data_IF_208186225653
#
_entry.id   IF_208186225653
#
_cell.length_a   1.000
_cell.length_b   1.000
_cell.length_c   1.000
_cell.angle_alpha   90.00
_cell.angle_beta   90.00
_cell.angle_gamma   90.00
#
_symmetry.space_group_name_H-M   'P 1'
#
loop_
_entity.id
_entity.type
_entity.pdbx_description
1 polymer ?
#
# COMPACT_ATOMS: atom_id res chain seq x y z
N UNK A 1 -4.39 18.27 7.02
CA UNK A 1 -4.04 17.81 6.12
C UNK A 1 -2.93 16.70 6.03
N UNK A 2 -3.09 15.89 5.23
CA UNK A 2 -2.78 14.42 4.85
C UNK A 2 -0.90 14.87 5.22
N UNK A 3 -0.52 13.95 5.62
CA UNK A 3 0.83 14.14 6.26
C UNK A 3 1.83 12.85 5.30
N UNK A 4 2.59 12.98 4.82
CA UNK A 4 3.53 11.69 3.96
C UNK A 4 3.60 11.25 5.83
N UNK A 5 4.06 9.81 5.18
CA UNK A 5 4.84 8.68 5.56
C UNK A 5 6.05 9.13 6.48
N UNK A 6 5.86 8.36 7.56
CA UNK A 6 7.52 8.75 8.75
C UNK A 6 8.24 7.94 7.98
N UNK A 7 9.41 8.39 7.99
CA UNK A 7 10.51 8.06 7.26
C UNK A 7 11.39 7.79 8.23
N UNK A 8 12.31 5.91 7.96
CA UNK A 8 13.51 6.21 8.88
C UNK A 8 14.56 5.28 8.52
N UNK A 9 15.43 5.65 7.96
CA UNK A 9 16.78 5.32 7.81
C UNK A 9 17.30 4.32 8.33
N UNK A 10 17.25 3.02 7.84
CA UNK A 10 17.73 1.78 7.96
C UNK A 10 19.02 1.23 7.31
N UNK A 11 20.39 1.97 7.52
CA UNK A 11 21.54 1.77 6.39
C UNK A 11 20.84 2.34 5.37
N UNK A 12 21.81 1.30 4.01
CA UNK A 12 21.47 1.52 2.62
C UNK A 12 19.72 2.03 2.34
N UNK A 13 18.74 1.79 3.21
CA UNK A 13 17.70 1.75 2.56
C UNK A 13 16.96 2.39 3.29
N UNK A 14 15.35 1.94 3.13
CA UNK A 14 14.50 2.99 4.44
C UNK A 14 13.41 2.35 5.14
N UNK A 15 12.39 2.58 6.09
CA UNK A 15 11.64 2.05 6.21
C UNK A 15 10.41 3.61 6.51
N UNK A 16 8.99 3.10 5.57
CA UNK A 16 8.14 3.68 5.53
C UNK A 16 6.93 3.24 6.18
N UNK A 17 6.62 4.03 7.38
CA UNK A 17 4.87 4.08 7.89
C UNK A 17 4.48 4.75 8.36
N UNK A 18 2.87 4.70 7.70
CA UNK A 18 1.47 5.65 7.18
C UNK A 18 0.92 4.55 8.48
N UNK A 19 -0.53 5.77 9.11
CA UNK A 19 -1.44 5.03 9.91
C UNK A 19 -2.26 6.06 8.83
N UNK A 20 -3.31 5.06 8.47
CA UNK A 20 -4.89 5.80 8.00
C UNK A 20 -6.19 5.15 8.46
N UNK A 21 -7.21 5.88 8.74
CA UNK A 21 -8.78 5.72 9.88
C UNK A 21 -9.59 5.63 8.91
N UNK A 22 -10.66 4.19 8.68
CA UNK A 22 -11.46 4.13 8.28
C UNK A 22 -12.54 4.46 8.96
N UNK A 23 -13.56 5.05 8.31
CA UNK A 23 -14.71 4.93 9.37
C UNK A 23 -15.15 3.96 9.17
N UNK A 24 -14.70 2.36 8.97
CA UNK A 24 -15.45 1.25 8.47
C UNK A 24 -14.91 0.46 9.39
N UNK A 25 -16.17 -0.82 8.93
CA UNK A 25 -15.66 -2.19 10.28
C UNK A 25 -14.44 -2.80 8.79
N UNK A 26 -13.68 -3.57 10.21
CA UNK A 26 -12.10 -4.22 9.53
C UNK A 26 -12.39 -4.87 8.72
N UNK A 27 -13.52 -6.00 8.67
CA UNK A 27 -13.90 -6.87 7.70
C UNK A 27 -13.92 -5.84 6.26
N UNK A 28 -14.69 -4.79 6.10
CA UNK A 28 -14.96 -4.55 4.65
C UNK A 28 -13.51 -3.79 4.00
N UNK A 29 -12.38 -3.20 5.10
CA UNK A 29 -11.13 -2.81 4.92
C UNK A 29 -10.06 -3.78 4.10
N UNK A 30 -10.63 -4.86 5.53
CA UNK A 30 -9.63 -6.38 4.41
C UNK A 30 -9.92 -6.48 2.89
N UNK A 31 -11.36 -6.59 3.11
CA UNK A 31 -11.71 -6.99 1.23
C UNK A 31 -10.77 -6.56 0.55
N UNK A 32 -10.57 -4.69 0.76
CA UNK A 32 -10.09 -4.21 -0.24
C UNK A 32 -7.99 -4.35 -0.64
N UNK A 33 -7.81 -5.29 0.47
CA UNK A 33 -6.34 -5.90 0.14
C UNK A 33 -6.79 -7.28 -0.59
N UNK A 34 -7.68 -7.93 -0.28
CA UNK A 34 -7.84 -9.63 -0.30
C UNK A 34 -9.21 -10.19 -1.52
N UNK A 35 -9.64 -9.19 -2.03
CA UNK A 35 -10.64 -9.16 -2.71
C UNK A 35 -10.48 -8.36 -4.39
N UNK A 36 -10.38 -9.34 -5.39
CA UNK A 36 -9.99 -8.92 -6.68
C UNK A 36 -10.66 -7.93 -7.08
N UNK A 37 -12.06 -7.68 -7.08
CA UNK A 37 -13.36 -6.54 -7.23
C UNK A 37 -12.94 -5.24 -6.66
N UNK A 38 -12.37 -5.63 -5.38
CA UNK A 38 -12.20 -4.13 -4.63
C UNK A 38 -10.90 -3.80 -4.78
N UNK A 39 -9.87 -4.81 -5.03
CA UNK A 39 -8.36 -4.21 -5.31
C UNK A 39 -7.90 -3.67 -6.25
N UNK A 40 -8.76 -4.24 -7.35
CA UNK A 40 -8.53 -3.81 -8.72
C UNK A 40 -9.60 -2.07 -8.70
N UNK A 41 -10.19 -1.67 -8.10
CA UNK A 41 -10.58 -0.54 -7.64
C UNK A 41 -9.54 0.79 -7.27
N UNK A 42 -8.50 0.23 -6.44
CA UNK A 42 -7.43 1.31 -6.12
C UNK A 42 -5.92 1.19 -6.15
N UNK A 43 -5.82 -0.03 -6.76
CA UNK A 43 -4.71 -1.06 -7.56
C UNK A 43 -4.63 -2.20 -8.79
N UNK A 44 -4.70 -1.14 -10.33
CA UNK A 44 -5.07 -1.87 -11.53
C UNK A 44 -4.05 -2.82 -11.84
N UNK A 45 -2.94 -3.18 -11.58
CA UNK A 45 -2.08 -3.63 -11.33
C UNK A 45 -1.79 -5.16 -10.58
N UNK A 46 -2.65 -4.87 -9.81
CA UNK A 46 -2.06 -6.10 -8.40
C UNK A 46 -3.76 -6.80 -8.50
N UNK A 47 -3.14 -8.18 -7.80
CA UNK A 47 -4.83 -9.46 -7.96
C UNK A 47 -4.37 -9.99 -6.47
N UNK A 48 -5.05 -10.73 -6.06
CA UNK A 48 -4.97 -12.00 -5.07
C UNK A 48 -4.45 -12.72 -6.12
N UNK A 49 -3.57 -13.95 -5.94
CA UNK A 49 -3.30 -15.09 -6.38
C UNK A 49 -3.60 -15.81 -5.35
N UNK A 50 -3.28 -16.33 -4.27
CA UNK A 50 -3.50 -17.43 -3.60
C UNK A 50 -3.33 -16.56 -1.99
N UNK A 51 -4.24 -16.58 -1.34
CA UNK A 51 -4.66 -16.07 0.11
C UNK A 51 -4.21 -16.52 1.17
N UNK A 52 -3.06 -16.92 1.22
CA UNK A 52 -2.35 -17.63 2.59
C UNK A 52 -0.99 -17.35 2.69
N UNK A 53 -0.69 -17.55 3.88
CA UNK A 53 1.11 -17.73 4.27
C UNK A 53 1.85 -18.31 2.89
N UNK A 54 3.12 -17.99 2.26
CA UNK A 54 3.58 -18.98 1.31
C UNK A 54 2.69 -18.83 0.10
N UNK A 55 1.71 -17.98 -0.20
CA UNK A 55 0.65 -18.03 -0.97
C UNK A 55 1.39 -16.69 -2.02
N UNK A 56 0.52 -16.05 -2.86
CA UNK A 56 1.10 -14.27 -4.02
C UNK A 56 -0.11 -13.64 -3.71
N UNK A 57 0.16 -12.52 -4.07
CA UNK A 57 -0.56 -11.45 -5.29
C UNK A 57 0.43 -11.80 -6.69
N UNK A 58 -0.58 -11.61 -7.92
CA UNK A 58 -0.17 -11.42 -8.70
C UNK A 58 0.04 -9.80 -9.23
N UNK A 59 1.17 -9.17 -9.73
CA UNK A 59 1.38 -8.21 -10.14
C UNK A 59 1.21 -8.02 -12.06
N UNK A 60 0.18 -7.62 -12.48
CA UNK A 60 0.70 -7.24 -14.03
C UNK A 60 1.73 -6.45 -14.34
N UNK A 61 2.52 -6.66 -15.25
CA UNK A 61 3.58 -5.95 -15.53
C UNK A 61 3.58 -5.66 -17.14
N UNK A 62 2.16 -5.96 -17.58
CA UNK A 62 1.66 -5.57 -19.44
C UNK A 62 1.95 -6.72 -19.69
N UNK A 63 2.98 -6.11 -21.27
CA UNK A 63 3.28 -6.71 -22.01
C UNK A 63 4.49 -8.02 -21.58
N UNK A 64 4.86 -7.92 -20.50
CA UNK A 64 5.76 -8.75 -19.68
C UNK A 64 5.41 -10.02 -19.18
N UNK A 65 4.36 -10.19 -18.56
CA UNK A 65 3.62 -11.35 -18.11
C UNK A 65 3.00 -10.58 -16.79
N UNK A 66 2.82 -11.84 -15.86
CA UNK A 66 2.59 -11.45 -14.94
C UNK A 66 3.79 -11.93 -13.78
N UNK A 67 3.71 -11.38 -12.65
CA UNK A 67 4.76 -11.41 -11.36
C UNK A 67 4.09 -12.17 -9.98
N UNK A 68 4.60 -13.03 -9.37
CA UNK A 68 4.39 -13.53 -8.29
C UNK A 68 4.97 -13.28 -7.21
N UNK A 69 4.26 -12.31 -6.31
CA UNK A 69 5.06 -11.42 -5.14
C UNK A 69 4.25 -12.74 -4.00
N UNK A 70 5.24 -13.14 -3.36
CA UNK A 70 4.98 -14.13 -1.99
C UNK A 70 4.41 -13.33 -0.70
N UNK A 71 3.62 -13.76 -0.20
CA UNK A 71 3.14 -13.50 0.87
C UNK A 71 3.64 -13.99 1.94
N UNK A 72 4.39 -13.33 2.87
CA UNK A 72 5.69 -13.73 3.85
C UNK A 72 4.33 -13.74 5.04
N UNK A 73 3.23 -13.30 5.35
CA UNK A 73 2.10 -13.70 6.54
C UNK A 73 1.01 -13.05 6.16
N UNK A 74 0.18 -13.93 6.61
CA UNK A 74 -1.31 -13.67 6.17
C UNK A 74 -2.07 -14.00 7.30
N UNK A 75 -2.54 -13.01 7.84
CA UNK A 75 -3.72 -13.28 9.25
C UNK A 75 -5.20 -13.21 8.55
N UNK A 76 -6.27 -13.49 8.21
CA UNK A 76 -6.93 -13.04 7.87
C UNK A 76 -7.70 -12.33 8.76
N UNK A 77 -8.07 -11.08 8.24
CA UNK A 77 -8.34 -9.80 9.01
C UNK A 77 -7.56 -8.84 9.41
N UNK A 78 -6.35 -9.05 9.55
CA UNK A 78 -5.56 -8.55 10.58
C UNK A 78 -4.21 -7.97 9.54
N UNK A 79 -3.45 -8.87 8.64
CA UNK A 79 -1.80 -8.66 8.60
C UNK A 79 -2.04 -9.38 7.12
N UNK A 80 -0.98 -8.81 6.09
CA UNK A 80 -0.81 -9.25 4.81
C UNK A 80 0.82 -8.50 4.95
N UNK A 81 1.47 -9.26 4.91
CA UNK A 81 3.21 -9.16 4.54
C UNK A 81 3.42 -9.48 3.53
N UNK A 82 4.24 -8.86 2.29
CA UNK A 82 4.63 -9.96 0.72
C UNK A 82 5.21 -8.85 0.24
N UNK A 83 6.25 -9.44 -0.45
CA UNK A 83 7.48 -9.06 -1.41
C UNK A 83 7.29 -7.96 -2.18
N UNK A 84 7.87 -6.97 -2.14
CA UNK A 84 7.71 -6.20 -3.42
C UNK A 84 9.19 -5.62 -4.07
N UNK A 85 9.61 -6.66 -5.18
CA UNK A 85 10.44 -6.69 -5.94
C UNK A 85 11.61 -6.06 -5.24
N UNK A 86 11.91 -6.97 -4.26
CA UNK A 86 12.88 -7.15 -3.05
C UNK A 86 13.23 -6.66 -2.47
N UNK A 87 11.82 -5.53 -2.44
CA UNK A 87 11.56 -4.66 -0.61
C UNK A 87 10.38 -5.65 -0.57
N UNK A 88 9.38 -4.95 0.93
CA UNK A 88 8.62 -5.67 1.63
C UNK A 88 7.80 -4.86 2.27
N UNK A 89 6.10 -4.92 1.52
CA UNK A 89 5.25 -4.55 2.14
C UNK A 89 4.28 -4.96 3.18
N UNK A 90 3.93 -4.11 4.03
CA UNK A 90 3.28 -4.91 5.19
C UNK A 90 1.94 -3.90 5.19
N UNK A 91 1.02 -4.65 5.77
CA UNK A 91 -0.29 -4.17 5.85
C UNK A 91 -1.13 -4.87 7.06
N UNK A 92 -1.27 -4.05 8.21
CA UNK A 92 -1.91 -4.56 9.67
C UNK A 92 -2.80 -3.18 9.59
N UNK A 93 -4.62 -4.02 9.98
CA UNK A 93 -5.49 -3.90 10.58
C UNK A 93 -5.50 -4.21 12.08
N UNK A 94 -6.28 -2.71 12.40
CA UNK A 94 -6.95 -2.64 14.01
C UNK A 94 -8.27 -2.05 14.20
N UNK A 95 -9.11 -2.83 14.78
CA UNK A 95 -9.92 -2.50 14.98
C UNK A 95 -9.96 -0.96 15.92
N UNK A 96 -10.55 -0.02 15.73
CA UNK A 96 -10.94 1.08 16.17
C UNK A 96 -12.29 1.20 16.64
N UNK A 97 -12.84 1.11 17.59
CA UNK A 97 -14.41 1.50 17.71
C UNK A 97 -15.42 0.91 17.22
N UNK A 98 -16.22 1.60 15.99
CA UNK A 98 -16.89 1.02 14.59
C UNK A 98 -16.03 1.46 13.50
N UNK A 99 -14.94 1.58 13.87
CA UNK A 99 -13.77 2.08 12.71
C UNK A 99 -12.94 0.94 12.65
N UNK A 100 -11.63 1.50 11.50
CA UNK A 100 -10.34 0.38 10.77
C UNK A 100 -9.38 1.42 11.09
N UNK A 101 -7.86 1.31 11.87
CA UNK A 101 -6.77 1.78 11.60
C UNK A 101 -6.01 0.83 10.77
N UNK A 102 -5.60 1.04 9.84
CA UNK A 102 -4.71 0.47 8.45
C UNK A 102 -3.22 1.16 8.60
N UNK A 103 -2.74 0.55 9.06
CA UNK A 103 -0.63 0.43 9.56
C UNK A 103 -0.21 0.49 8.10
N UNK A 104 0.15 0.73 7.08
CA UNK A 104 1.08 0.25 6.05
C UNK A 104 2.27 1.06 6.33
N UNK A 105 3.20 -0.10 5.95
CA UNK A 105 4.91 -0.44 6.08
C UNK A 105 5.47 -0.42 4.72
N UNK A 106 6.40 0.10 4.49
CA UNK A 106 7.17 -0.60 3.29
C UNK A 106 8.62 -0.49 3.63
N UNK A 107 9.06 -1.72 3.76
CA UNK A 107 10.75 -1.34 4.15
C UNK A 107 11.50 -1.81 2.78
N UNK A 108 11.76 -0.50 2.84
CA UNK A 108 13.07 -0.39 1.30
C UNK A 108 14.10 -0.74 1.15
N UNK A 109 14.89 -1.96 1.05
CA UNK A 109 16.45 -2.28 1.16
C UNK A 109 17.53 -1.51 0.93
N UNK A 110 17.22 -0.81 -0.27
CA UNK A 110 18.40 0.38 -0.76
C UNK A 110 17.61 1.27 -1.44
N UNK A 111 17.67 2.12 -1.08
CA UNK A 111 16.99 3.87 -2.20
C UNK A 111 17.22 3.86 -3.44
N UNK A 112 16.57 3.96 -4.49
CA UNK A 112 16.93 4.11 -6.07
C UNK A 112 15.78 5.47 -6.16
N UNK A 113 15.86 5.92 -7.68
CA UNK A 113 15.05 6.67 -7.88
C UNK A 113 13.45 6.34 -7.99
N UNK A 114 13.13 4.70 -7.64
CA UNK A 114 12.30 4.20 -7.83
C UNK A 114 11.37 4.46 -6.43
N UNK A 115 12.21 4.22 -5.34
CA UNK A 115 11.53 4.61 -3.70
C UNK A 115 10.53 5.55 -3.91
N UNK A 116 10.89 6.85 -4.70
CA UNK A 116 10.14 7.76 -4.14
C UNK A 116 8.24 7.65 -4.99
N UNK A 117 8.81 7.07 -5.68
CA UNK A 117 7.29 6.89 -6.49
C UNK A 117 6.40 5.68 -6.39
N UNK A 118 7.18 4.84 -5.27
CA UNK A 118 6.62 3.91 -4.86
C UNK A 118 5.68 4.60 -3.71
N UNK A 119 6.02 5.08 -2.18
CA UNK A 119 6.03 5.94 -1.70
C UNK A 119 4.98 6.69 -2.44
N UNK A 120 4.86 7.45 -3.05
CA UNK A 120 3.87 8.69 -3.54
C UNK A 120 2.59 7.57 -4.22
N UNK A 121 3.00 6.27 -4.80
CA UNK A 121 1.81 5.65 -5.09
C UNK A 121 1.06 4.68 -4.07
N UNK A 122 1.83 4.27 -2.85
CA UNK A 122 1.44 3.91 -1.90
C UNK A 122 -0.38 4.82 -1.01
N UNK A 123 0.45 6.04 -1.26
CA UNK A 123 -0.11 7.21 -0.56
C UNK A 123 -1.49 7.33 -1.50
N UNK A 124 -1.43 7.37 -2.76
CA UNK A 124 -2.78 7.56 -3.35
C UNK A 124 -3.47 6.51 -3.32
N UNK A 125 -2.69 5.20 -3.30
CA UNK A 125 -3.63 4.28 -3.32
C UNK A 125 -4.48 4.15 -1.79
N UNK A 126 -3.96 4.41 -0.78
CA UNK A 126 -4.05 4.22 0.54
C UNK A 126 -5.43 5.06 0.99
N UNK A 127 -5.11 6.55 0.30
CA UNK A 127 -6.31 7.68 -0.04
C UNK A 127 -7.91 7.19 -0.53
N UNK A 128 -7.27 6.29 -2.10
CA UNK A 128 -8.36 5.56 -2.86
C UNK A 128 -8.59 4.76 -2.23
N UNK A 129 -8.37 4.17 -1.24
CA UNK A 129 -9.50 2.82 -0.26
C UNK A 129 -10.26 4.06 0.14
N UNK A 130 -10.42 4.71 0.88
CA UNK A 130 -11.01 5.69 1.91
C UNK A 130 -12.43 6.24 0.99
N UNK A 131 -12.02 6.36 -0.19
CA UNK A 131 -12.89 7.21 -0.84
C UNK A 131 -13.46 6.15 -1.53
N UNK A 132 -13.19 4.99 -2.17
CA UNK A 132 -13.98 3.88 -2.17
C UNK A 132 -14.91 3.26 -0.86
N UNK A 133 -14.51 3.54 -0.38
CA UNK A 133 -15.09 2.69 1.28
C UNK A 133 -16.21 3.92 1.36
N UNK A 134 -16.33 5.11 1.19
CA UNK A 134 -17.13 5.91 1.66
C UNK A 134 -18.01 5.97 0.12
N UNK A 135 -17.80 5.10 -1.10
CA UNK A 135 -19.32 5.06 -2.19
C UNK A 135 -18.39 6.35 -2.86
N UNK A 136 -17.57 6.90 -2.45
CA UNK A 136 -16.85 7.96 -3.57
C UNK A 136 -15.93 7.38 -4.69
N UNK A 137 -15.42 8.37 -5.73
CA UNK A 137 -14.81 8.19 -6.93
C UNK A 137 -13.65 8.72 -6.56
N UNK A 138 -12.44 8.58 -7.06
CA UNK A 138 -11.52 9.09 -7.34
C UNK A 138 -11.45 10.04 -8.08
N UNK A 139 -10.85 11.35 -7.92
CA UNK A 139 -11.25 12.39 -9.38
C UNK A 139 -9.49 12.19 -10.40
N UNK A 140 -8.72 12.89 -9.54
CA UNK A 140 -7.32 13.33 -10.23
C UNK A 140 -5.93 12.24 -9.51
N UNK A 141 -6.12 10.93 -9.45
CA UNK A 141 -5.25 10.69 -9.40
C UNK A 141 -3.69 10.34 -9.34
N UNK A 142 -3.67 11.43 -10.60
CA UNK A 142 -2.56 11.38 -11.21
C UNK A 142 -1.78 12.80 -10.40
N UNK A 143 -2.57 14.02 -10.40
CA UNK A 143 -2.13 14.93 -10.01
C UNK A 143 -1.80 14.93 -8.49
N UNK A 144 -2.71 13.89 -7.87
CA UNK A 144 -2.58 13.90 -6.40
C UNK A 144 -0.77 13.03 -6.05
N UNK A 145 -0.75 12.15 -7.09
CA UNK A 145 0.56 11.01 -7.29
C UNK A 145 1.90 12.13 -7.55
N UNK A 146 1.53 13.11 -8.24
CA UNK A 146 2.45 14.43 -8.62
C UNK A 146 3.21 14.97 -7.39
N UNK A 147 1.69 15.16 -6.50
CA UNK A 147 1.94 15.94 -5.22
C UNK A 147 2.70 15.45 -3.99
N UNK A 148 2.34 14.06 -4.37
CA UNK A 148 2.81 13.41 -3.36
C UNK A 148 4.42 12.96 -3.71
N UNK A 149 4.52 12.68 -4.88
CA UNK A 149 6.25 11.87 -5.15
C UNK A 149 6.86 13.64 -4.82
N UNK A 150 6.55 14.43 -5.06
CA UNK A 150 7.36 15.75 -4.73
C UNK A 150 7.45 15.76 -3.30
N UNK A 151 6.64 15.95 -2.47
CA UNK A 151 6.77 15.39 -1.00
C UNK A 151 8.10 14.17 -0.50
N UNK A 152 7.40 13.75 -1.17
CA UNK A 152 8.34 12.12 -0.81
C UNK A 152 9.53 12.87 -1.27
N UNK A 153 10.38 13.34 -2.46
CA UNK A 153 11.26 13.42 -2.83
C UNK A 153 12.24 14.36 -1.84
N UNK A 154 11.53 15.47 -1.62
CA UNK A 154 11.51 16.37 -0.26
C UNK A 154 12.33 15.26 0.85
N UNK A 155 11.63 14.72 1.00
CA UNK A 155 11.47 14.24 2.32
C UNK A 155 12.74 13.15 2.71
N UNK A 156 12.81 12.31 1.40
CA UNK A 156 13.57 11.27 0.98
C UNK A 156 14.92 12.11 1.14
N UNK A 157 15.40 13.19 0.04
CA UNK A 157 16.38 13.91 -0.01
C UNK A 157 16.98 14.78 1.37
N UNK A 158 16.51 14.85 2.76
CA UNK A 158 16.65 15.12 3.54
C UNK A 158 17.29 14.38 4.61
N UNK A 159 17.07 12.65 4.22
CA UNK A 159 17.06 11.61 5.25
C UNK A 159 19.13 11.19 4.94
#
# INVERSE_FOLDING_TARGET
MAEIAELNRNGEGLTAYREVRYPHETAKVWEYLTDNDRLSGWFDELRMGEAAEGGHYLFDMGEHGREKLEIFRFEPGETVEFDWFGDVVRFDLVTDGSGTVLAFKETVRKLTEQTVKDLAGWHVCLDVIGILLDGGQPEDRHADWEKWNEAYGRAVGEL
#
